data_IF_393280004790
#
_entry.id   IF_393280004790
#
_cell.length_a   1.000
_cell.length_b   1.000
_cell.length_c   1.000
_cell.angle_alpha   90.00
_cell.angle_beta   90.00
_cell.angle_gamma   90.00
#
_symmetry.space_group_name_H-M   'P 1'
#
loop_
_entity.id
_entity.type
_entity.pdbx_description
1 polymer ?
#
# COMPACT_ATOMS: atom_id res chain seq x y z
N UNK A 1 -16.21 14.73 15.50
CA UNK A 1 -15.15 15.28 15.36
C UNK A 1 -14.39 14.73 13.88
N UNK A 2 -14.52 15.39 12.96
CA UNK A 2 -14.46 15.01 11.72
C UNK A 2 -12.66 15.16 11.50
N UNK A 3 -12.38 14.09 11.02
CA UNK A 3 -10.92 14.13 10.30
C UNK A 3 -11.29 14.35 8.80
N UNK A 4 -10.92 15.51 8.61
CA UNK A 4 -11.18 16.05 7.27
C UNK A 4 -10.00 15.20 6.37
N UNK A 5 -10.64 14.45 5.34
CA UNK A 5 -9.44 13.76 4.82
C UNK A 5 -8.84 14.98 3.54
N UNK A 6 -8.18 16.07 3.37
CA UNK A 6 -7.19 16.22 2.40
C UNK A 6 -6.74 15.42 1.75
N UNK A 7 -6.85 15.23 0.12
CA UNK A 7 -6.56 14.59 -0.70
C UNK A 7 -5.78 15.76 -1.16
N UNK A 8 -4.85 15.75 -1.07
CA UNK A 8 -3.58 16.47 -1.77
C UNK A 8 -3.37 16.83 -2.88
N UNK A 9 -4.09 18.13 -3.44
CA UNK A 9 -4.28 17.83 -4.87
C UNK A 9 -3.09 18.97 -5.00
N UNK A 10 -1.34 18.48 -5.07
CA UNK A 10 -0.66 19.50 -5.58
C UNK A 10 0.35 19.16 -6.11
N UNK A 11 0.31 18.93 -7.85
CA UNK A 11 0.35 19.40 -8.80
C UNK A 11 -0.14 19.05 -10.26
N UNK A 12 0.60 19.79 -11.03
CA UNK A 12 -0.23 19.96 -12.17
C UNK A 12 -0.32 19.19 -13.20
N UNK A 13 -1.37 19.05 -14.14
CA UNK A 13 -2.02 17.81 -15.08
C UNK A 13 -1.18 17.36 -15.93
N UNK A 14 0.35 16.68 -15.38
CA UNK A 14 0.40 15.71 -16.28
C UNK A 14 1.70 14.98 -15.61
N UNK A 15 1.62 14.59 -14.42
CA UNK A 15 2.59 13.56 -13.66
C UNK A 15 1.87 12.46 -12.96
N UNK A 16 2.25 11.47 -13.42
CA UNK A 16 1.59 10.01 -12.64
C UNK A 16 2.06 10.43 -10.81
N UNK A 17 1.17 11.22 -10.47
CA UNK A 17 1.49 10.89 -8.99
C UNK A 17 0.58 9.75 -8.49
N UNK A 18 0.86 8.49 -7.94
CA UNK A 18 0.67 7.72 -6.93
C UNK A 18 0.43 7.59 -5.70
N UNK A 19 -0.41 8.87 -5.42
CA UNK A 19 -0.93 9.03 -3.26
C UNK A 19 -1.01 7.99 -2.92
N UNK A 20 -0.30 7.50 -2.06
CA UNK A 20 -0.89 6.32 -0.70
C UNK A 20 -1.07 7.18 0.31
N UNK A 21 -2.51 6.30 0.41
CA UNK A 21 -3.22 7.00 2.30
C UNK A 21 -3.29 5.30 2.73
N UNK A 22 -2.23 5.19 3.69
CA UNK A 22 -2.84 4.33 4.39
C UNK A 22 -3.51 4.15 5.52
N UNK A 23 -4.66 3.64 5.50
CA UNK A 23 -5.57 3.61 6.90
C UNK A 23 -5.20 2.29 7.77
N UNK A 24 -4.79 2.77 9.22
CA UNK A 24 -5.10 1.74 10.58
C UNK A 24 -6.07 2.42 10.95
N UNK A 25 -7.21 1.18 11.66
CA UNK A 25 -7.84 1.39 12.35
C UNK A 25 -7.32 0.83 13.61
N UNK A 26 -7.77 1.53 14.70
CA UNK A 26 -7.64 1.12 16.12
C UNK A 26 -9.15 1.02 16.56
N UNK A 27 -8.77 0.51 18.07
CA UNK A 27 -9.87 0.28 18.73
C UNK A 27 -10.63 1.32 18.94
N UNK A 28 -12.36 1.45 19.20
CA UNK A 28 -13.34 2.20 19.60
C UNK A 28 -13.27 3.60 18.47
N UNK A 29 -13.85 3.73 17.08
CA UNK A 29 -13.61 4.52 15.85
C UNK A 29 -12.26 5.43 15.72
N UNK A 30 -11.26 5.04 16.02
CA UNK A 30 -10.06 5.82 16.21
C UNK A 30 -9.32 5.47 15.06
N UNK A 31 -9.22 6.03 13.73
CA UNK A 31 -8.64 6.30 12.40
C UNK A 31 -7.02 6.57 12.89
N UNK A 32 -5.73 5.74 12.19
CA UNK A 32 -4.67 6.22 11.89
C UNK A 32 -4.50 6.18 10.64
N UNK A 33 -4.44 7.88 9.61
CA UNK A 33 -3.85 7.83 8.40
C UNK A 33 -2.52 7.92 8.44
N UNK A 34 -1.54 7.06 7.90
CA UNK A 34 -0.70 7.37 7.41
C UNK A 34 -0.41 8.20 6.31
N UNK A 35 0.18 9.49 5.83
CA UNK A 35 0.41 9.83 4.47
C UNK A 35 1.60 9.03 3.85
N UNK A 36 2.05 8.96 2.56
CA UNK A 36 3.45 8.58 1.99
C UNK A 36 3.62 9.58 0.86
N UNK A 37 4.72 9.72 0.40
CA UNK A 37 5.52 10.71 -0.73
C UNK A 37 4.33 9.54 -1.83
N UNK A 38 4.25 10.39 -2.89
CA UNK A 38 4.09 9.86 -4.01
C UNK A 38 4.77 8.47 -5.07
N UNK A 39 4.77 7.42 -5.25
CA UNK A 39 5.39 6.40 -5.92
C UNK A 39 5.76 7.16 -7.65
N UNK A 40 7.02 6.99 -7.96
CA UNK A 40 7.19 7.42 -9.45
C UNK A 40 7.04 8.74 -9.69
N UNK A 41 7.87 9.72 -8.76
CA UNK A 41 7.88 11.17 -9.43
C UNK A 41 8.51 11.92 -10.65
N UNK A 42 8.93 10.86 -11.06
CA UNK A 42 9.24 10.66 -12.45
C UNK A 42 9.24 9.43 -13.66
N UNK A 43 8.91 10.30 -15.06
CA UNK A 43 8.55 9.41 -16.31
C UNK A 43 9.78 8.60 -16.38
N UNK A 44 10.85 9.17 -15.40
CA UNK A 44 12.07 8.10 -16.53
C UNK A 44 11.98 7.09 -15.68
N UNK A 45 12.93 5.66 -16.29
CA UNK A 45 13.05 4.61 -15.30
C UNK A 45 13.99 4.87 -13.86
N UNK A 46 13.59 4.56 -12.52
CA UNK A 46 13.18 4.72 -11.49
C UNK A 46 14.61 4.68 -11.27
N UNK A 47 15.59 5.23 -10.11
CA UNK A 47 17.18 4.81 -10.08
C UNK A 47 16.71 3.80 -8.67
N UNK A 48 17.74 2.68 -9.17
CA UNK A 48 17.62 1.62 -8.00
C UNK A 48 17.89 2.00 -6.55
N UNK A 49 18.35 2.52 -5.92
CA UNK A 49 18.54 3.00 -4.83
C UNK A 49 17.00 3.65 -4.75
N UNK A 50 15.84 4.43 -5.31
CA UNK A 50 15.25 5.09 -5.03
C UNK A 50 13.84 3.68 -4.88
N UNK A 51 14.27 3.05 -6.04
CA UNK A 51 13.34 1.61 -5.88
C UNK A 51 13.39 0.68 -4.89
N UNK A 52 14.55 0.51 -4.37
CA UNK A 52 15.01 0.04 -3.20
C UNK A 52 14.50 0.90 -1.74
N UNK A 53 14.41 2.25 -1.59
CA UNK A 53 13.78 2.94 -0.65
C UNK A 53 12.27 2.68 -0.61
N UNK A 54 11.72 2.64 -1.89
CA UNK A 54 10.20 2.32 -2.20
C UNK A 54 9.62 1.56 -1.85
N UNK A 55 10.64 0.13 -1.99
CA UNK A 55 9.97 -0.85 -1.58
C UNK A 55 10.44 -1.10 0.26
N UNK A 56 11.50 -0.96 1.11
CA UNK A 56 11.25 -0.94 2.08
C UNK A 56 10.13 -0.06 2.71
N UNK A 57 10.02 0.99 2.35
CA UNK A 57 8.57 1.51 3.27
C UNK A 57 7.38 1.40 2.69
N UNK A 58 7.38 0.44 1.39
CA UNK A 58 5.99 -0.47 1.07
C UNK A 58 5.85 -1.49 1.81
N UNK A 59 6.87 -2.39 2.15
CA UNK A 59 6.28 -2.81 2.83
C UNK A 59 6.19 -3.00 4.45
N UNK A 60 7.33 -1.74 4.60
CA UNK A 60 6.83 -1.32 6.16
C UNK A 60 5.20 -1.18 6.56
N UNK A 61 4.84 -0.52 5.21
CA UNK A 61 3.14 -0.32 5.39
C UNK A 61 2.82 -1.07 5.20
N UNK A 62 3.12 -2.35 4.83
CA UNK A 62 2.00 -3.33 4.32
C UNK A 62 2.30 -4.19 5.62
N UNK A 63 3.34 -4.10 6.53
CA UNK A 63 2.93 -4.82 7.74
C UNK A 63 2.54 -4.46 8.89
N UNK A 64 2.32 -2.92 8.74
CA UNK A 64 1.76 -1.98 10.43
C UNK A 64 0.68 -1.95 9.98
N UNK A 65 -0.41 -1.82 8.76
CA UNK A 65 -1.35 -0.92 8.65
C UNK A 65 -2.38 -2.18 8.01
N UNK A 66 -3.55 -2.07 8.38
CA UNK A 66 -4.63 -2.80 7.73
C UNK A 66 -5.15 -2.59 6.66
N UNK A 67 -5.31 -1.50 5.96
CA UNK A 67 -5.37 -1.35 4.48
C UNK A 67 -4.62 -0.34 3.65
N UNK A 68 -4.04 -0.51 2.48
CA UNK A 68 -3.73 -0.07 1.59
C UNK A 68 -4.24 0.56 0.68
N UNK A 69 -4.47 1.90 0.69
CA UNK A 69 -5.36 2.76 -0.37
C UNK A 69 -4.21 3.08 -1.24
N UNK A 70 -4.56 2.85 -2.91
CA UNK A 70 -3.27 3.21 -3.66
C UNK A 70 -4.34 3.98 -4.66
N UNK A 71 -4.49 5.51 -4.85
CA UNK A 71 -4.74 6.23 -5.38
C UNK A 71 -3.81 6.83 -6.57
N UNK A 72 -4.50 6.38 -7.94
CA UNK A 72 -3.65 6.69 -8.72
C UNK A 72 -5.11 7.36 -10.34
N UNK A 73 -4.57 8.27 -11.14
CA UNK A 73 -5.34 8.70 -12.31
C UNK A 73 -5.70 7.78 -12.84
N UNK A 74 -4.84 6.25 -13.53
CA UNK A 74 -5.01 5.66 -14.92
C UNK A 74 -5.61 4.67 -14.20
N UNK A 75 -6.22 3.38 -15.23
CA UNK A 75 -6.35 2.22 -14.55
C UNK A 75 -5.41 1.33 -14.97
N UNK A 76 -4.46 1.50 -15.96
CA UNK A 76 -3.66 1.13 -16.91
C UNK A 76 -2.33 1.42 -16.06
N UNK A 77 -2.02 1.48 -15.59
CA UNK A 77 -0.77 1.57 -14.75
C UNK A 77 0.42 0.42 -14.44
N UNK A 78 1.32 -0.04 -15.41
CA UNK A 78 1.45 -1.45 -15.60
C UNK A 78 2.60 -1.14 -14.43
N UNK A 79 3.05 -0.38 -14.44
CA UNK A 79 4.52 -0.08 -13.49
C UNK A 79 4.15 -0.10 -11.95
N UNK A 80 2.98 0.35 -11.80
CA UNK A 80 2.48 0.26 -10.63
C UNK A 80 1.84 -0.48 -10.21
N UNK A 81 1.27 -2.08 -10.66
CA UNK A 81 0.56 -3.05 -10.54
C UNK A 81 1.89 -4.77 -10.80
N UNK A 82 3.02 -4.16 -11.43
CA UNK A 82 4.10 -4.91 -11.24
C UNK A 82 5.02 -4.29 -9.90
N UNK A 83 4.80 -3.28 -9.67
CA UNK A 83 5.50 -3.04 -8.30
C UNK A 83 5.29 -3.59 -6.77
N UNK A 84 3.40 -3.41 -7.16
CA UNK A 84 2.77 -3.50 -5.93
C UNK A 84 2.56 -5.40 -6.22
N UNK A 85 2.93 -6.02 -6.92
CA UNK A 85 3.12 -7.79 -7.19
C UNK A 85 4.58 -7.96 -6.75
N UNK A 86 5.46 -7.30 -6.96
CA UNK A 86 6.88 -7.28 -6.21
C UNK A 86 7.16 -6.98 -5.19
N UNK A 87 6.40 -6.06 -4.65
CA UNK A 87 6.46 -5.58 -2.87
C UNK A 87 5.30 -7.01 -2.57
N UNK A 88 4.46 -7.64 -2.89
CA UNK A 88 3.88 -8.72 -2.19
C UNK A 88 4.56 -9.79 -2.25
N UNK A 89 5.20 -9.90 -2.73
CA UNK A 89 6.24 -11.14 -3.30
C UNK A 89 7.51 -11.40 -1.70
N UNK A 90 7.95 -10.18 -1.69
CA UNK A 90 8.71 -9.73 -0.73
C UNK A 90 8.35 -9.83 0.55
N UNK A 91 6.90 -9.21 0.91
CA UNK A 91 6.39 -9.13 2.07
C UNK A 91 5.80 -10.24 2.54
N UNK A 92 5.64 -11.49 1.66
CA UNK A 92 5.23 -12.49 2.19
C UNK A 92 6.27 -13.45 2.87
N UNK A 93 7.62 -12.42 2.59
CA UNK A 93 8.96 -13.95 3.29
C UNK A 93 8.98 -12.83 4.65
N UNK A 94 8.45 -11.11 4.46
CA UNK A 94 8.60 -10.30 5.92
C UNK A 94 7.68 -10.51 7.50
N UNK A 95 7.73 -10.80 8.18
CA UNK A 95 7.19 -10.95 9.39
C UNK A 95 6.30 -9.28 9.42
N UNK A 96 4.93 -9.53 9.46
CA UNK A 96 4.04 -8.90 10.05
C UNK A 96 4.18 -8.16 11.70
N UNK A 97 4.11 -6.60 12.07
CA UNK A 97 4.27 -6.26 13.15
C UNK A 97 4.02 -6.93 14.19
N UNK A 98 2.64 -8.21 14.06
CA UNK A 98 2.83 -8.72 15.17
C UNK A 98 2.64 -10.11 15.13
N UNK A 99 3.25 -10.46 14.63
CA UNK A 99 4.37 -12.10 14.33
C UNK A 99 5.98 -11.13 15.18
N UNK A 100 6.28 -10.26 14.54
CA UNK A 100 7.59 -9.73 14.98
C UNK A 100 7.37 -8.90 16.42
N UNK A 101 6.38 -8.62 16.99
CA UNK A 101 5.88 -7.72 18.41
C UNK A 101 5.66 -9.92 19.03
N UNK A 102 5.55 -10.50 18.59
CA UNK A 102 5.39 -11.76 19.58
C UNK A 102 6.57 -12.84 19.67
N UNK A 103 7.26 -12.59 18.65
CA UNK A 103 8.49 -12.90 18.73
C UNK A 103 9.66 -11.91 19.79
N UNK A 104 9.38 -11.38 19.84
CA UNK A 104 9.83 -9.89 20.75
C UNK A 104 9.46 -10.62 22.05
N UNK A 105 8.38 -11.25 22.40
CA UNK A 105 7.95 -10.86 23.69
C UNK A 105 8.19 -13.22 23.77
N UNK A 106 8.63 -13.85 23.30
CA UNK A 106 8.73 -15.32 23.25
C UNK A 106 10.06 -15.50 23.45
N UNK A 107 10.74 -14.32 23.05
CA UNK A 107 12.06 -14.65 23.05
C UNK A 107 12.35 -14.27 24.65
N UNK A 108 11.78 -13.37 25.47
CA UNK A 108 11.77 -12.58 26.89
C UNK A 108 11.59 -13.67 27.48
N UNK A 109 10.13 -14.85 27.17
CA UNK A 109 9.62 -15.66 27.88
C UNK A 109 10.18 -16.97 27.63
N UNK A 110 10.96 -17.26 26.89
CA UNK A 110 11.39 -18.48 26.51
C UNK A 110 10.55 -19.39 25.79
N UNK A 111 9.75 -19.14 25.51
CA UNK A 111 8.45 -19.93 24.65
C UNK A 111 8.59 -20.24 23.21
N UNK A 112 7.84 -21.26 22.66
CA UNK A 112 7.95 -21.51 21.34
C UNK A 112 7.33 -20.95 20.76
N UNK A 113 7.62 -20.01 19.42
CA UNK A 113 6.36 -18.72 18.49
C UNK A 113 5.78 -19.97 17.55
N UNK A 114 4.95 -20.37 17.69
CA UNK A 114 4.35 -21.31 16.56
C UNK A 114 4.37 -20.35 14.84
N UNK A 115 4.60 -20.64 14.02
CA UNK A 115 4.32 -20.54 12.55
C UNK A 115 3.44 -19.73 12.14
N UNK A 116 3.10 -18.62 12.12
CA UNK A 116 1.68 -17.50 12.18
C UNK A 116 1.71 -17.51 10.54
N UNK A 117 0.96 -17.81 9.92
CA UNK A 117 0.77 -17.40 8.84
C UNK A 117 0.40 -15.65 8.21
N UNK A 118 1.17 -14.95 7.38
CA UNK A 118 1.65 -14.02 7.09
C UNK A 118 0.87 -13.15 5.91
N UNK A 119 -0.01 -12.69 6.36
CA UNK A 119 -1.24 -12.05 5.47
C UNK A 119 -0.78 -10.85 4.59
N UNK A 120 -1.02 -10.65 3.62
CA UNK A 120 -1.15 -9.37 3.32
C UNK A 120 -2.38 -8.40 3.91
N UNK A 121 -1.92 -6.96 3.59
CA UNK A 121 -3.25 -5.75 4.20
C UNK A 121 -4.10 -5.92 3.16
N UNK A 122 -5.65 -5.31 3.01
CA UNK A 122 -6.62 -5.24 2.25
C UNK A 122 -5.90 -4.20 1.20
N UNK A 123 -6.21 -4.15 0.05
CA UNK A 123 -5.54 -3.38 -1.04
C UNK A 123 -7.05 -2.61 -1.85
N UNK A 124 -7.37 -1.41 -1.14
CA UNK A 124 -8.52 -0.37 -2.55
C UNK A 124 -7.91 0.56 -3.05
N UNK A 125 -7.62 -0.32 -3.99
CA UNK A 125 -7.43 0.93 -5.48
C UNK A 125 -8.50 1.72 -5.70
N UNK A 126 -7.90 3.21 -5.68
CA UNK A 126 -8.59 4.42 -5.71
C UNK A 126 -8.54 5.05 -7.25
N UNK A 127 -9.56 5.33 -7.87
CA UNK A 127 -9.24 5.87 -9.58
C UNK A 127 -9.70 7.13 -9.28
N UNK A 128 -8.79 8.00 -9.10
CA UNK A 128 -9.19 9.20 -9.13
C UNK A 128 -8.85 9.88 -10.58
N UNK A 129 -9.61 11.29 -10.53
CA UNK A 129 -9.86 11.84 -11.97
C UNK A 129 -10.57 11.08 -13.10
N UNK A 130 -11.52 10.52 -12.53
CA UNK A 130 -11.87 9.32 -14.09
C UNK A 130 -13.11 10.29 -14.91
N UNK A 131 -12.73 10.81 -16.18
CA UNK A 131 -13.27 11.27 -17.48
C UNK A 131 -14.66 10.70 -17.84
N UNK A 132 -14.47 9.53 -17.20
CA UNK A 132 -15.93 8.37 -17.58
C UNK A 132 -16.84 9.38 -16.30
N UNK A 133 -18.09 9.77 -16.99
CA UNK A 133 -19.30 9.53 -16.53
C UNK A 133 -19.74 8.49 -15.61
N UNK A 134 -19.41 8.92 -14.36
CA UNK A 134 -19.18 7.47 -13.35
C UNK A 134 -20.57 8.39 -12.75
N UNK A 135 -21.98 7.45 -12.60
CA UNK A 135 -23.02 7.74 -12.15
C UNK A 135 -22.08 7.46 -10.76
N UNK A 136 -22.86 8.45 -9.75
CA UNK A 136 -22.33 8.22 -8.22
C UNK A 136 -23.21 7.01 -7.88
N UNK A 137 -21.73 5.88 -7.49
CA UNK A 137 -22.37 4.48 -7.01
C UNK A 137 -22.44 2.90 -7.79
N UNK A 138 -21.98 3.36 -9.27
CA UNK A 138 -22.02 2.17 -10.29
C UNK A 138 -20.35 1.24 -9.75
N UNK A 139 -20.70 0.05 -9.91
CA UNK A 139 -18.92 -0.30 -9.22
C UNK A 139 -18.85 -0.58 -11.21
N UNK A 140 -17.38 -0.27 -12.04
CA UNK A 140 -17.44 0.05 -12.91
C UNK A 140 -16.29 -1.48 -13.11
N UNK A 141 -17.25 -2.67 -13.24
CA UNK A 141 -16.18 -3.48 -13.86
C UNK A 141 -14.48 -3.55 -14.57
N UNK A 142 -14.98 -2.33 -15.69
CA UNK A 142 -13.94 -2.34 -16.55
C UNK A 142 -12.65 -1.74 -15.61
N UNK A 143 -12.85 -1.11 -14.65
CA UNK A 143 -12.11 -0.75 -13.59
C UNK A 143 -10.94 -2.03 -12.70
N UNK A 144 -12.19 -3.01 -12.78
CA UNK A 144 -11.44 -4.03 -11.95
C UNK A 144 -10.45 -5.21 -12.98
N UNK A 145 -11.26 -5.27 -13.76
CA UNK A 145 -10.52 -6.15 -14.85
C UNK A 145 -8.88 -6.10 -15.12
N UNK A 146 -8.63 -4.84 -15.19
CA UNK A 146 -6.49 -4.64 -15.33
C UNK A 146 -6.19 -4.84 -14.02
N UNK A 147 -6.54 -4.60 -12.89
CA UNK A 147 -6.18 -5.10 -11.68
C UNK A 147 -6.55 -6.34 -11.44
N UNK A 148 -7.28 -7.00 -11.73
CA UNK A 148 -7.18 -8.50 -11.30
C UNK A 148 -6.54 -8.98 -12.34
N UNK A 149 -6.05 -8.52 -13.15
CA UNK A 149 -4.91 -8.87 -14.32
C UNK A 149 -3.40 -9.34 -14.28
N UNK A 150 -3.59 -7.87 -13.54
CA UNK A 150 -1.90 -8.27 -12.65
C UNK A 150 -1.39 -8.78 -11.42
N UNK A 151 -2.91 -8.90 -10.59
CA UNK A 151 -2.65 -8.74 -8.70
C UNK A 151 -3.14 -10.56 -8.45
N UNK A 152 -4.23 -11.00 -9.67
CA UNK A 152 -4.92 -11.81 -9.21
C UNK A 152 -4.03 -13.07 -9.46
N UNK A 153 -3.40 -13.24 -10.01
CA UNK A 153 -2.50 -14.52 -9.87
C UNK A 153 -0.78 -13.73 -9.20
N UNK A 154 -1.22 -13.20 -7.98
CA UNK A 154 -0.13 -13.26 -6.67
C UNK A 154 -0.58 -13.67 -6.04
N UNK A 155 0.13 -12.95 -4.56
CA UNK A 155 0.17 -13.20 -3.15
C UNK A 155 -1.53 -12.26 -3.09
N UNK A 156 -1.80 -11.33 -3.28
CA UNK A 156 -2.70 -10.41 -2.82
C UNK A 156 -4.43 -11.25 -3.76
N UNK A 157 -3.76 -12.83 -4.11
CA UNK A 157 -5.00 -13.49 -4.75
C UNK A 157 -5.52 -13.91 -2.86
N UNK A 158 -4.70 -14.29 -2.16
CA UNK A 158 -5.07 -15.49 -0.46
C UNK A 158 -5.19 -13.82 0.47
N UNK A 159 -4.90 -12.50 -0.42
CA UNK A 159 -5.12 -11.45 0.74
C UNK A 159 -6.43 -11.28 0.97
N UNK A 160 -7.34 -10.84 2.19
CA UNK A 160 -8.74 -9.88 2.51
C UNK A 160 -8.44 -8.92 1.02
N UNK A 161 -9.53 -9.41 0.25
CA UNK A 161 -10.34 -8.76 -0.74
C UNK A 161 -9.48 -7.35 -1.39
N UNK A 162 -8.55 -7.76 -2.70
CA UNK A 162 -8.14 -6.56 -3.68
C UNK A 162 -9.48 -5.97 -4.15
N UNK A 163 -9.64 -4.37 -3.81
CA UNK A 163 -10.91 -3.98 -4.16
C UNK A 163 -11.04 -2.37 -4.71
N UNK A 164 -11.93 -2.01 -5.55
CA UNK A 164 -11.23 -0.94 -6.15
C UNK A 164 -12.93 -0.21 -6.14
N UNK A 165 -12.37 1.26 -5.86
CA UNK A 165 -13.43 2.29 -6.16
C UNK A 165 -12.81 3.53 -7.03
N UNK A 166 -13.55 3.72 -7.84
CA UNK A 166 -13.63 5.56 -8.83
C UNK A 166 -14.53 6.61 -8.07
N UNK A 167 -13.68 7.57 -7.90
CA UNK A 167 -13.70 9.07 -7.28
C UNK A 167 -14.57 9.72 -8.33
N UNK A 168 -15.35 10.46 -8.61
CA UNK A 168 -16.20 11.13 -9.36
C UNK A 168 -15.01 12.17 -9.61
N UNK A 169 -14.86 13.54 -11.06
CA UNK A 169 -14.12 14.41 -11.62
C UNK A 169 -14.34 15.19 -9.40
N UNK A 170 -13.89 15.74 -9.10
CA UNK A 170 -13.92 16.60 -8.16
C UNK A 170 -13.71 17.97 -8.62
N UNK A 171 -14.68 18.69 -7.87
CA UNK A 171 -14.63 20.34 -8.64
C UNK A 171 -13.43 20.99 -7.62
N UNK A 172 -12.96 22.05 -8.82
CA UNK A 172 -12.01 22.95 -7.76
C UNK A 172 -10.62 22.70 -8.09
N UNK A 173 -9.69 24.07 -8.18
CA UNK A 173 -8.33 24.28 -8.55
C UNK A 173 -7.33 23.91 -6.90
N UNK A 174 -8.24 24.24 -6.21
CA UNK A 174 -7.55 24.53 -4.81
C UNK A 174 -7.95 23.72 -3.45
N UNK A 175 -7.62 23.16 -2.83
CA UNK A 175 -7.92 22.62 -1.56
C UNK A 175 -8.89 23.01 -0.64
N UNK A 176 -8.95 24.35 -0.73
CA UNK A 176 -10.53 25.18 -0.43
C UNK A 176 -11.69 24.95 -1.26
N UNK A 177 -11.52 25.13 -2.48
CA UNK A 177 -13.01 24.78 -3.19
C UNK A 177 -13.23 23.29 -3.06
N UNK A 178 -11.85 22.04 -3.02
CA UNK A 178 -12.49 21.25 -2.46
C UNK A 178 -13.51 20.67 -1.28
N UNK A 179 -12.54 21.64 -0.63
CA UNK A 179 -13.45 21.44 1.20
C UNK A 179 -14.73 21.88 1.38
N UNK A 180 -14.79 23.10 0.34
CA UNK A 180 -16.62 23.40 0.47
C UNK A 180 -17.33 23.10 -1.08
N UNK A 181 -16.77 21.67 -1.74
CA UNK A 181 -17.60 21.08 -2.30
C UNK A 181 -18.62 19.98 -1.74
N UNK A 182 -19.83 20.16 -1.86
CA UNK A 182 -20.65 19.31 -1.82
C UNK A 182 -20.92 17.94 -2.17
N UNK A 183 -19.68 17.84 -3.69
CA UNK A 183 -19.50 16.47 -4.30
C UNK A 183 -18.34 15.75 -3.88
N UNK A 184 -17.06 16.73 -3.04
CA UNK A 184 -16.37 16.45 -3.05
C UNK A 184 -16.52 15.67 -1.54
N UNK A 185 -17.19 16.46 -0.35
CA UNK A 185 -17.75 15.39 0.72
C UNK A 185 -18.45 14.49 0.29
N UNK A 186 -18.89 14.11 -0.48
CA UNK A 186 -19.78 12.98 -0.68
C UNK A 186 -19.02 12.17 -1.18
N UNK A 187 -18.03 12.26 -1.86
CA UNK A 187 -17.12 11.20 -2.36
C UNK A 187 -16.22 10.90 -1.66
N UNK A 188 -15.58 11.96 -0.43
CA UNK A 188 -15.15 11.79 0.83
C UNK A 188 -15.81 10.60 1.87
N UNK A 189 -17.28 10.99 1.98
CA UNK A 189 -18.40 9.77 3.09
C UNK A 189 -18.53 8.50 2.14
N UNK A 190 -18.54 8.53 0.70
CA UNK A 190 -18.38 6.98 0.66
C UNK A 190 -17.36 6.38 0.83
N UNK A 191 -16.01 6.91 0.60
CA UNK A 191 -14.51 6.21 0.14
C UNK A 191 -14.63 5.81 1.95
N UNK A 192 -15.26 6.77 2.86
CA UNK A 192 -14.96 6.46 4.36
C UNK A 192 -15.44 5.43 4.57
N UNK A 193 -17.14 5.39 4.26
CA UNK A 193 -18.47 4.22 4.32
C UNK A 193 -17.05 3.01 3.77
N UNK A 194 -16.75 2.52 2.41
CA UNK A 194 -16.02 1.47 2.05
C UNK A 194 -15.18 1.24 2.75
N UNK A 195 -14.48 1.99 3.29
CA UNK A 195 -12.95 1.78 4.20
C UNK A 195 -13.42 0.81 5.44
N UNK A 196 -14.64 0.90 6.34
CA UNK A 196 -15.30 1.17 7.28
C UNK A 196 -16.41 -0.07 7.68
N UNK A 197 -16.79 -0.51 5.97
CA UNK A 197 -17.87 -1.23 5.86
C UNK A 197 -16.99 -2.81 6.08
N UNK A 198 -16.20 -2.69 5.15
CA UNK A 198 -15.31 -4.13 5.07
C UNK A 198 -14.35 -4.68 4.97
N UNK A 199 -13.94 -4.05 6.11
CA UNK A 199 -12.43 -3.96 6.68
C UNK A 199 -12.44 -5.36 7.73
N UNK A 200 -11.51 -6.40 7.97
CA UNK A 200 -11.33 -7.05 8.84
C UNK A 200 -11.67 -6.42 10.61
N UNK A 201 -12.02 -7.49 11.25
CA UNK A 201 -11.86 -6.54 12.91
C UNK A 201 -10.60 -5.80 13.62
N UNK A 202 -11.54 -4.73 13.43
CA UNK A 202 -10.47 -3.40 14.06
C UNK A 202 -9.69 -3.54 15.41
N UNK A 203 -8.19 -3.04 15.05
CA UNK A 203 -7.39 -3.01 16.42
C UNK A 203 -6.63 -4.51 16.58
N UNK A 204 -6.72 -5.38 15.71
CA UNK A 204 -6.70 -6.73 16.00
C UNK A 204 -5.39 -7.04 14.68
N UNK A 205 -4.05 -7.15 15.17
CA UNK A 205 -2.72 -7.38 14.22
C UNK A 205 -2.70 -8.90 14.12
N UNK A 206 -2.58 -9.30 12.87
CA UNK A 206 -2.14 -10.78 12.39
C UNK A 206 -3.44 -11.35 12.92
N UNK A 207 -3.54 -12.86 11.90
CA UNK A 207 -4.51 -13.83 12.06
C UNK A 207 -5.17 -14.36 14.03
N UNK A 208 -4.11 -13.92 14.99
CA UNK A 208 -4.61 -14.68 16.06
C UNK A 208 -5.20 -13.23 17.12
N UNK A 209 -5.24 -11.95 15.58
CA UNK A 209 -6.11 -10.99 16.24
C UNK A 209 -5.36 -10.19 17.63
N UNK A 210 -3.63 -9.60 17.73
CA UNK A 210 -2.37 -9.18 18.23
C UNK A 210 -3.63 -8.16 18.91
N UNK A 211 -4.03 -7.59 20.20
CA UNK A 211 -4.16 -5.92 20.37
C UNK A 211 -2.94 -5.57 21.10
N UNK A 212 -3.03 -4.30 20.31
CA UNK A 212 -2.10 -3.02 20.51
C UNK A 212 -2.56 -1.80 20.71
N UNK A 213 -2.41 -1.49 21.93
CA UNK A 213 -2.11 0.26 22.44
C UNK A 213 -1.74 1.22 21.37
N UNK A 214 -2.45 2.18 21.14
CA UNK A 214 -1.83 3.17 20.48
C UNK A 214 -0.44 3.56 20.22
N UNK A 215 -0.21 3.19 21.69
CA UNK A 215 1.40 3.89 22.48
C UNK A 215 2.38 2.89 22.21
N UNK A 216 1.96 1.77 22.50
CA UNK A 216 2.82 0.18 22.11
C UNK A 216 2.90 -0.25 20.29
N UNK A 217 1.50 0.40 19.58
CA UNK A 217 1.93 -0.09 18.15
C UNK A 217 2.97 1.69 17.91
N UNK A 218 2.91 2.62 18.12
CA UNK A 218 4.10 3.22 17.76
C UNK A 218 5.65 2.87 18.59
N UNK A 219 5.76 2.42 19.30
CA UNK A 219 6.49 2.05 20.10
C UNK A 219 7.47 0.84 18.84
N UNK A 220 6.69 -0.14 18.77
CA UNK A 220 6.80 -1.22 18.10
C UNK A 220 7.04 -1.13 16.62
N UNK A 221 6.50 -0.16 16.15
CA UNK A 221 6.73 0.15 14.70
C UNK A 221 7.88 0.88 14.14
N UNK A 222 8.65 1.32 15.28
CA UNK A 222 9.99 2.00 15.24
C UNK A 222 10.61 1.19 15.21
N UNK A 223 10.91 0.05 16.46
CA UNK A 223 12.04 -0.82 16.16
C UNK A 223 11.52 -1.89 14.77
N UNK A 224 10.21 -1.92 14.54
CA UNK A 224 9.96 -2.85 13.35
C UNK A 224 10.80 -1.82 12.04
N UNK A 225 10.82 -0.68 11.46
CA UNK A 225 11.08 0.25 10.89
C UNK A 225 12.65 -0.60 10.57
N UNK A 226 13.78 -0.79 11.18
CA UNK A 226 15.00 -1.20 11.76
C UNK A 226 15.51 -2.12 11.54
N UNK A 227 14.46 -3.17 12.15
CA UNK A 227 14.20 -4.73 11.45
C UNK A 227 13.84 -4.57 9.40
N UNK A 228 12.99 -4.20 9.70
CA UNK A 228 12.35 -4.38 7.87
C UNK A 228 13.90 -3.78 6.81
N UNK A 229 14.44 -2.66 7.56
CA UNK A 229 15.93 -2.02 6.83
C UNK A 229 16.78 -2.97 6.67
N UNK A 230 17.32 -4.32 7.75
CA UNK A 230 18.05 -5.02 7.87
C UNK A 230 17.49 -6.29 7.16
N UNK A 231 16.44 -6.64 6.97
CA UNK A 231 15.60 -8.05 6.77
C UNK A 231 16.66 -8.26 5.44
N UNK A 232 17.34 -10.03 5.71
CA UNK A 232 18.11 -10.65 4.70
C UNK A 232 17.43 -10.75 3.25
N UNK A 233 16.11 -11.13 3.23
CA UNK A 233 15.87 -11.60 1.99
C UNK A 233 14.73 -10.14 0.88
N UNK A 234 15.02 -8.96 1.45
CA UNK A 234 14.99 -7.82 0.78
C UNK A 234 15.99 -7.50 0.32
N UNK A 235 17.53 -7.40 1.20
CA UNK A 235 18.65 -7.19 0.67
C UNK A 235 19.34 -8.67 -0.49
N UNK A 236 18.85 -9.66 -0.68
CA UNK A 236 18.85 -10.43 -1.03
C UNK A 236 17.99 -10.50 -2.36
N UNK A 237 17.23 -9.64 -2.66
CA UNK A 237 16.75 -9.38 -3.64
C UNK A 237 17.37 -8.78 -4.43
N UNK A 238 17.72 -7.68 -3.97
CA UNK A 238 18.09 -6.22 -4.21
C UNK A 238 20.08 -6.89 -4.93
N UNK A 239 20.51 -8.03 -4.31
CA UNK A 239 21.92 -8.32 -4.55
C UNK A 239 21.47 -9.33 -6.22
N UNK A 240 20.65 -10.00 -6.29
CA UNK A 240 20.11 -10.63 -7.35
C UNK A 240 20.03 -9.61 -8.58
N UNK A 241 19.08 -8.64 -8.22
CA UNK A 241 19.14 -7.86 -9.30
C UNK A 241 20.35 -6.93 -10.02
N UNK A 242 21.37 -6.85 -8.87
CA UNK A 242 22.77 -6.42 -9.71
C UNK A 242 23.61 -7.11 -10.08
N UNK A 243 23.28 -8.34 -9.61
CA UNK A 243 24.03 -9.37 -10.07
C UNK A 243 23.50 -9.79 -11.76
N UNK A 244 22.19 -9.85 -11.90
CA UNK A 244 21.61 -9.83 -13.24
C UNK A 244 21.69 -8.91 -14.27
N UNK A 245 21.96 -7.63 -13.31
CA UNK A 245 22.58 -6.28 -14.67
C UNK A 245 23.64 -6.26 -15.01
N UNK A 246 24.35 -6.73 -14.09
CA UNK A 246 25.86 -7.08 -14.82
C UNK A 246 26.29 -8.13 -15.71
N UNK A 247 25.79 -8.97 -15.98
CA UNK A 247 25.40 -9.98 -16.97
C UNK A 247 25.02 -9.99 -18.70
N UNK A 248 24.11 -8.74 -18.49
CA UNK A 248 23.17 -8.25 -20.01
C UNK A 248 24.33 -7.54 -20.07
N UNK A 249 25.43 -6.93 -20.03
CA UNK A 249 26.34 -6.20 -20.72
C UNK A 249 27.62 -6.87 -20.82
N UNK A 250 27.90 -8.13 -20.78
CA UNK A 250 28.58 -9.11 -21.60
C UNK A 250 28.55 -9.49 -22.39
N UNK A 251 27.70 -9.50 -23.76
CA UNK A 251 28.33 -9.98 -25.06
C UNK A 251 29.75 -10.15 -25.47
N UNK A 252 30.21 -11.30 -25.77
CA UNK A 252 31.44 -11.47 -26.22
C UNK A 252 31.06 -11.16 -27.76
N UNK A 253 32.13 -10.03 -28.70
CA UNK A 253 31.96 -10.27 -29.84
C UNK A 253 32.43 -11.09 -30.78
N UNK A 254 31.84 -11.59 -31.88
CA UNK A 254 32.39 -13.03 -32.63
C UNK A 254 33.10 -12.54 -33.60
N UNK A 255 34.35 -13.25 -33.01
CA UNK A 255 35.62 -12.98 -33.56
C UNK A 255 35.58 -13.58 -34.87
N UNK A 256 35.98 -12.71 -36.16
CA UNK A 256 35.78 -12.92 -37.50
C UNK A 256 36.76 -13.66 -37.81
#
# INVERSE_FOLDING_TARGET
>A
MGVDMCISTAAPASESCVLFLIASALWGDRLLLLDAQPLFETVTAMPESDLKSELYLMIFLASICHTLLVVTDTVMEVHLWKFLRQMAMLKSKVPNLATFVRQKQAQASAEPVQPIQEDLPRLLAVFNNLSLQIDDGMEVPELYEPVQNFLGHCEWKAAPSVDCMGLPQLPGKSCQELLCSEKAAAAGLRLRQHLFSEGHPRGRFGPDGLQLTEKQWLHYVAEYWDFVQNHADIQSYFDVLMAGSFRSSASPDPKS
#
